data_IF_204629298904
#
_entry.id   IF_204629298904
#
_cell.length_a   1.000
_cell.length_b   1.000
_cell.length_c   1.000
_cell.angle_alpha   90.00
_cell.angle_beta   90.00
_cell.angle_gamma   90.00
#
_symmetry.space_group_name_H-M   'P 1'
#
loop_
_entity.id
_entity.type
_entity.pdbx_description
1 polymer ?
#
# COMPACT_ATOMS: atom_id res chain seq x y z
N UNK A 1 -25.33 8.80 -26.18
CA UNK A 1 -25.80 7.77 -27.28
C UNK A 1 -24.87 7.79 -28.25
N UNK A 2 -23.47 6.89 -27.96
CA UNK A 2 -22.53 6.37 -28.89
C UNK A 2 -21.92 5.38 -29.04
N UNK A 3 -21.69 4.22 -29.50
CA UNK A 3 -21.12 3.16 -29.08
C UNK A 3 -19.26 3.51 -29.86
N UNK A 4 -18.31 3.45 -29.33
CA UNK A 4 -17.27 3.85 -30.34
C UNK A 4 -16.73 2.17 -29.44
N UNK A 5 -16.81 1.32 -30.73
CA UNK A 5 -16.30 0.05 -30.19
C UNK A 5 -15.04 -0.38 -30.97
N UNK A 6 -14.01 -0.34 -29.68
CA UNK A 6 -12.24 -0.83 -29.65
C UNK A 6 -12.74 -2.33 -30.40
N UNK A 7 -11.82 -2.11 -31.91
CA UNK A 7 -11.51 -3.13 -32.70
C UNK A 7 -10.26 -3.06 -32.16
N UNK A 8 -9.90 -4.09 -31.47
CA UNK A 8 -8.11 -4.61 -31.13
C UNK A 8 -8.16 -5.80 -32.24
N UNK A 9 -7.35 -5.56 -33.06
CA UNK A 9 -6.82 -6.20 -34.05
C UNK A 9 -5.91 -7.73 -33.35
N UNK A 10 -7.07 -8.91 -33.69
CA UNK A 10 -5.43 -10.24 -33.05
C UNK A 10 -5.54 -10.71 -33.76
N UNK A 11 -3.78 -10.95 -34.05
CA UNK A 11 -2.95 -11.54 -35.25
C UNK A 11 -2.68 -12.83 -34.75
N UNK A 12 -2.72 -13.87 -35.35
CA UNK A 12 -2.41 -15.36 -34.85
C UNK A 12 -1.07 -15.67 -35.04
N UNK A 13 -0.19 -15.82 -34.32
CA UNK A 13 0.98 -16.94 -34.65
C UNK A 13 1.01 -18.18 -33.63
N UNK A 14 0.85 -18.94 -33.99
CA UNK A 14 0.93 -20.51 -33.14
C UNK A 14 2.20 -20.63 -32.35
N UNK A 15 2.00 -20.71 -31.46
CA UNK A 15 3.00 -21.61 -30.01
C UNK A 15 2.00 -21.93 -28.84
N UNK A 16 1.82 -22.75 -28.82
CA UNK A 16 1.03 -23.37 -27.47
C UNK A 16 1.02 -22.98 -26.33
N UNK A 17 1.35 -21.75 -26.01
CA UNK A 17 0.70 -21.40 -24.81
C UNK A 17 -0.76 -20.94 -24.20
N UNK A 18 -1.13 -21.89 -23.26
CA UNK A 18 -2.38 -20.96 -22.94
C UNK A 18 -2.70 -19.83 -23.13
N UNK A 19 -3.05 -18.83 -23.80
CA UNK A 19 -3.20 -17.81 -23.83
C UNK A 19 -4.24 -16.94 -22.49
N UNK A 20 -5.09 -18.20 -22.31
CA UNK A 20 -6.44 -17.91 -21.50
C UNK A 20 -5.59 -17.57 -20.00
N UNK A 21 -4.60 -18.49 -19.63
CA UNK A 21 -3.82 -18.48 -18.44
C UNK A 21 -2.91 -17.24 -18.13
N UNK A 22 -1.90 -16.76 -19.05
CA UNK A 22 -1.11 -15.68 -19.21
C UNK A 22 -2.18 -14.31 -19.19
N UNK A 23 -3.05 -14.12 -20.00
CA UNK A 23 -3.81 -13.02 -20.08
C UNK A 23 -4.64 -12.78 -18.53
N UNK A 24 -5.10 -13.64 -17.82
CA UNK A 24 -5.79 -14.00 -16.58
C UNK A 24 -4.73 -13.67 -15.47
N UNK A 25 -3.33 -13.74 -15.47
CA UNK A 25 -2.63 -13.32 -14.54
C UNK A 25 -2.14 -11.76 -14.52
N UNK A 26 -1.85 -11.17 -15.77
CA UNK A 26 -1.75 -10.03 -16.84
C UNK A 26 -2.95 -8.92 -16.05
N UNK A 27 -4.14 -9.63 -15.90
CA UNK A 27 -5.50 -8.41 -15.47
C UNK A 27 -5.71 -8.69 -13.94
N UNK A 28 -5.22 -9.77 -13.62
CA UNK A 28 -5.45 -10.32 -12.02
C UNK A 28 -4.98 -8.83 -11.10
N UNK A 29 -3.79 -8.49 -11.16
CA UNK A 29 -3.12 -7.27 -10.44
C UNK A 29 -3.59 -6.40 -10.74
N UNK A 30 -4.25 -5.72 -11.80
CA UNK A 30 -4.84 -4.12 -12.30
C UNK A 30 -6.22 -4.45 -11.75
N UNK A 31 -7.02 -5.52 -11.51
CA UNK A 31 -7.98 -5.29 -10.77
C UNK A 31 -8.22 -5.38 -9.56
N UNK A 32 -6.87 -5.91 -9.00
CA UNK A 32 -7.00 -5.55 -7.49
C UNK A 32 -7.67 -4.43 -6.73
N UNK A 33 -6.74 -3.32 -7.05
CA UNK A 33 -6.85 -1.96 -6.20
C UNK A 33 -7.45 -1.07 -7.07
N UNK A 34 -8.48 -0.59 -6.40
CA UNK A 34 -9.61 0.18 -7.06
C UNK A 34 -9.86 1.62 -6.32
N UNK A 35 -9.79 2.40 -7.13
CA UNK A 35 -9.59 4.13 -6.63
C UNK A 35 -11.05 4.20 -6.15
N UNK A 36 -11.00 4.77 -4.81
CA UNK A 36 -12.68 4.79 -4.58
C UNK A 36 -12.76 6.30 -4.64
N UNK A 37 -14.59 6.70 -4.70
CA UNK A 37 -14.89 7.46 -5.17
C UNK A 37 -14.24 9.04 -4.92
N UNK A 38 -13.89 9.04 -3.37
CA UNK A 38 -13.16 10.41 -3.38
C UNK A 38 -11.85 10.89 -3.63
N UNK A 39 -11.03 9.26 -4.47
CA UNK A 39 -9.76 9.83 -5.22
C UNK A 39 -8.66 9.45 -4.84
N UNK A 40 -8.91 9.73 -2.87
CA UNK A 40 -8.54 9.87 -1.93
C UNK A 40 -7.36 8.86 -1.23
N UNK A 41 -8.37 7.69 -1.75
CA UNK A 41 -8.10 6.13 -1.42
C UNK A 41 -7.71 4.72 -2.14
N UNK A 42 -7.66 3.87 -2.04
CA UNK A 42 -7.48 2.40 -2.60
C UNK A 42 -8.10 1.28 -1.85
N UNK A 43 -8.79 0.91 -2.48
CA UNK A 43 -9.68 -0.60 -1.69
C UNK A 43 -8.94 -1.37 -2.80
N UNK A 44 -8.37 -2.38 -1.47
CA UNK A 44 -7.77 -3.66 -2.06
C UNK A 44 -8.49 -4.73 -1.99
N UNK A 45 -9.35 -4.83 -3.18
CA UNK A 45 -10.61 -5.80 -3.33
C UNK A 45 -10.27 -7.47 -2.94
N UNK A 46 -8.99 -7.59 -2.62
CA UNK A 46 -8.60 -8.75 -2.51
C UNK A 46 -8.69 -9.13 -0.91
N UNK A 47 -8.32 -8.14 -0.03
CA UNK A 47 -7.88 -8.51 1.55
C UNK A 47 -9.40 -7.40 2.13
N UNK A 48 -9.78 -6.42 1.40
CA UNK A 48 -11.43 -5.42 1.90
C UNK A 48 -10.50 -4.35 2.55
N UNK A 49 -9.34 -4.13 2.03
CA UNK A 49 -8.61 -3.02 2.86
C UNK A 49 -8.99 -1.94 2.54
N UNK A 50 -8.78 -0.66 2.94
CA UNK A 50 -8.35 0.94 2.41
C UNK A 50 -6.97 1.52 2.44
N UNK A 51 -6.66 1.63 1.92
CA UNK A 51 -5.35 2.44 2.00
C UNK A 51 -5.18 3.87 1.74
N UNK A 52 -4.40 4.87 2.44
CA UNK A 52 -4.04 6.15 1.61
C UNK A 52 -3.61 5.58 0.36
N UNK A 53 -4.04 6.43 -0.71
CA UNK A 53 -3.95 6.65 -2.17
C UNK A 53 -2.18 7.42 -2.03
N UNK A 54 -2.33 8.24 -1.29
CA UNK A 54 -0.75 9.27 -1.03
C UNK A 54 0.04 8.11 0.03
N UNK A 55 0.83 7.48 -0.42
CA UNK A 55 1.38 6.34 0.58
C UNK A 55 2.44 7.58 1.47
N UNK A 56 2.95 8.45 1.42
CA UNK A 56 3.62 8.74 2.20
C UNK A 56 2.88 10.50 2.64
N UNK A 57 1.26 10.67 2.87
CA UNK A 57 0.71 11.48 3.09
C UNK A 57 1.19 12.11 4.87
N UNK A 58 1.86 11.44 5.56
CA UNK A 58 2.21 11.91 7.10
C UNK A 58 3.62 12.32 6.84
N UNK A 59 4.78 12.03 6.01
CA UNK A 59 6.18 11.90 5.46
C UNK A 59 6.60 10.75 6.21
N UNK A 60 8.20 11.10 6.37
CA UNK A 60 8.98 10.12 7.56
C UNK A 60 8.96 10.50 8.59
N UNK A 61 8.52 9.63 9.44
CA UNK A 61 8.51 10.24 10.77
C UNK A 61 9.02 9.13 11.80
N UNK A 62 9.53 8.90 13.17
CA UNK A 62 10.14 8.39 13.85
C UNK A 62 9.23 7.40 14.48
N UNK A 63 9.57 6.12 14.66
CA UNK A 63 8.31 4.94 14.73
C UNK A 63 7.64 5.41 15.91
N UNK A 64 8.31 5.43 17.22
CA UNK A 64 8.04 6.05 18.63
C UNK A 64 6.47 5.25 19.29
N UNK A 65 6.16 5.69 20.55
CA UNK A 65 5.19 5.24 21.52
C UNK A 65 3.82 6.06 21.25
N UNK A 66 2.82 6.07 21.16
CA UNK A 66 1.48 6.93 20.71
C UNK A 66 1.60 8.19 21.72
N UNK A 67 2.33 8.07 22.72
CA UNK A 67 2.10 9.28 23.75
C UNK A 67 3.39 9.84 23.01
N UNK A 68 4.01 10.17 22.31
CA UNK A 68 4.99 11.23 21.60
C UNK A 68 4.26 11.56 20.45
N UNK A 69 4.31 12.95 20.55
CA UNK A 69 3.62 13.85 19.78
C UNK A 69 4.31 13.86 18.16
N UNK A 70 5.42 13.37 17.56
CA UNK A 70 6.57 13.37 16.60
C UNK A 70 6.60 11.97 16.37
N UNK A 71 6.04 10.96 16.48
CA UNK A 71 5.82 9.18 16.20
C UNK A 71 4.95 9.05 14.81
N UNK A 72 4.93 7.82 14.45
CA UNK A 72 4.20 7.78 12.96
C UNK A 72 3.12 7.15 13.85
N UNK A 73 2.79 6.09 15.12
CA UNK A 73 1.77 5.58 15.66
C UNK A 73 1.21 7.38 16.00
N UNK A 74 1.73 8.16 16.44
CA UNK A 74 0.83 9.45 16.83
C UNK A 74 -0.11 9.85 16.10
N UNK A 75 0.72 9.94 14.70
CA UNK A 75 0.03 10.96 13.88
C UNK A 75 -0.87 10.31 12.56
N UNK A 76 -0.49 8.77 13.03
CA UNK A 76 -1.90 8.32 12.06
C UNK A 76 -3.31 8.53 13.34
N UNK A 77 -2.90 8.30 14.23
CA UNK A 77 -3.77 8.35 15.30
C UNK A 77 -4.98 9.82 15.35
N UNK A 78 -4.06 10.54 14.57
CA UNK A 78 -4.44 11.95 14.96
C UNK A 78 -5.39 12.30 13.34
N UNK A 79 -5.19 11.33 12.54
CA UNK A 79 -6.19 11.20 11.26
C UNK A 79 -7.73 11.19 11.51
N UNK A 80 -7.76 10.49 13.01
CA UNK A 80 -9.00 9.75 13.46
C UNK A 80 -10.01 10.78 14.45
N UNK A 81 -8.76 11.56 15.11
CA UNK A 81 -9.21 12.09 16.14
C UNK A 81 -9.22 13.86 16.26
N UNK A 82 -8.40 14.67 15.27
CA UNK A 82 -8.20 15.54 15.53
C UNK A 82 -8.50 16.04 14.42
N UNK A 83 -9.16 17.29 14.35
CA UNK A 83 -9.68 18.24 12.91
C UNK A 83 -8.54 18.98 12.11
N UNK A 84 -7.41 19.24 12.92
CA UNK A 84 -6.17 19.82 12.27
C UNK A 84 -5.50 18.90 12.21
N UNK A 85 -5.23 17.95 11.64
CA UNK A 85 -4.64 16.76 11.09
C UNK A 85 -4.24 16.84 9.87
N UNK A 86 -3.56 16.62 9.50
CA UNK A 86 -3.44 16.43 7.81
C UNK A 86 -3.95 14.70 7.54
N UNK A 87 -4.72 14.94 7.09
CA UNK A 87 -5.48 13.03 6.89
C UNK A 87 -6.76 13.29 7.66
N UNK A 88 -6.99 14.22 8.51
CA UNK A 88 -8.53 14.00 9.25
C UNK A 88 -9.40 13.65 8.03
N UNK A 89 -10.12 12.41 8.91
CA UNK A 89 -10.64 11.76 7.89
C UNK A 89 -10.90 11.48 6.68
N UNK A 90 -9.78 10.78 6.57
CA UNK A 90 -9.73 10.60 4.79
C UNK A 90 -10.03 9.76 4.47
N UNK A 91 -11.18 10.08 2.90
CA UNK A 91 -12.45 9.32 2.46
C UNK A 91 -13.22 8.99 3.80
N UNK A 92 -13.67 9.72 4.77
CA UNK A 92 -14.61 10.00 5.40
C UNK A 92 -14.26 9.09 6.15
N UNK A 93 -13.51 8.35 6.49
CA UNK A 93 -12.97 7.26 7.73
C UNK A 93 -11.92 8.04 9.06
N UNK A 94 -12.38 7.36 10.28
CA UNK A 94 -11.46 7.69 11.07
C UNK A 94 -11.09 6.14 11.83
N UNK A 95 -10.76 5.38 11.34
CA UNK A 95 -10.12 3.98 11.64
C UNK A 95 -8.94 3.84 11.00
N UNK A 96 -8.07 4.96 11.00
CA UNK A 96 -6.71 4.82 10.41
C UNK A 96 -5.60 4.09 11.15
N UNK A 97 -4.30 3.26 10.84
CA UNK A 97 -3.74 3.05 11.53
C UNK A 97 -2.40 2.45 10.85
N UNK A 98 -1.15 2.32 11.08
CA UNK A 98 -0.28 1.69 10.57
C UNK A 98 -0.37 0.51 10.14
N UNK A 99 -0.32 -0.04 9.24
CA UNK A 99 0.04 -1.20 8.42
C UNK A 99 0.60 -2.64 9.36
N UNK A 100 0.25 -3.54 9.02
CA UNK A 100 1.42 -4.43 9.32
C UNK A 100 2.51 -4.60 8.15
N UNK A 101 3.31 -5.54 8.68
CA UNK A 101 4.00 -6.02 7.79
C UNK A 101 3.73 -7.26 6.68
N UNK A 102 2.81 -7.85 7.15
CA UNK A 102 2.19 -8.24 6.30
C UNK A 102 1.57 -8.19 5.25
N UNK A 103 0.72 -6.89 5.47
CA UNK A 103 -0.56 -6.25 4.53
C UNK A 103 0.16 -5.45 3.59
N UNK A 104 1.66 -4.92 4.04
CA UNK A 104 2.69 -4.03 3.11
C UNK A 104 3.25 -5.31 1.81
N UNK A 105 3.57 -6.39 2.77
CA UNK A 105 4.67 -7.38 1.85
C UNK A 105 3.25 -7.83 0.77
N UNK A 106 2.10 -7.85 0.77
CA UNK A 106 0.72 -8.35 0.24
C UNK A 106 0.89 -7.59 -0.98
N UNK A 107 0.59 -6.38 -0.65
CA UNK A 107 0.87 -5.18 -1.58
C UNK A 107 1.76 -5.55 -2.78
N UNK A 108 3.05 -5.38 -2.29
CA UNK A 108 4.22 -5.37 -2.66
C UNK A 108 4.56 -6.69 -3.49
N UNK A 109 3.99 -7.75 -3.42
CA UNK A 109 3.77 -9.48 -4.17
C UNK A 109 2.70 -8.88 -5.24
N UNK A 110 1.69 -8.33 -5.06
CA UNK A 110 0.78 -8.25 -6.00
C UNK A 110 1.00 -7.30 -7.26
N UNK A 111 1.37 -6.37 -6.63
CA UNK A 111 2.19 -4.99 -7.52
C UNK A 111 3.44 -6.10 -8.48
N UNK A 112 4.54 -6.20 -7.63
CA UNK A 112 5.41 -6.86 -8.56
C UNK A 112 5.53 -8.39 -9.43
N UNK A 113 4.05 -8.89 -9.15
CA UNK A 113 3.61 -10.30 -9.75
C UNK A 113 4.72 -11.25 -9.26
N UNK A 114 3.73 -12.58 -9.32
CA UNK A 114 4.90 -13.34 -8.28
C UNK A 114 5.96 -13.74 -9.05
N UNK A 115 6.66 -13.72 -9.97
CA UNK A 115 7.65 -14.16 -10.84
C UNK A 115 8.79 -13.07 -10.71
N UNK A 116 8.51 -11.65 -10.16
CA UNK A 116 9.85 -10.57 -10.28
C UNK A 116 10.42 -10.93 -9.35
N UNK A 117 11.97 -10.62 -9.58
CA UNK A 117 13.04 -10.35 -8.36
C UNK A 117 13.35 -9.41 -7.77
N UNK A 118 13.00 -8.16 -8.37
CA UNK A 118 13.26 -6.68 -8.12
C UNK A 118 11.98 -6.21 -7.74
N UNK A 119 11.84 -4.87 -7.17
CA UNK A 119 10.59 -3.92 -7.36
C UNK A 119 11.41 -2.54 -8.35
N UNK A 120 11.18 -2.36 -9.51
CA UNK A 120 11.54 -1.31 -10.41
C UNK A 120 10.77 -0.17 -9.26
N UNK A 121 11.35 1.01 -9.57
CA UNK A 121 11.51 2.39 -8.83
C UNK A 121 9.93 3.10 -9.55
N UNK A 122 9.62 2.71 -10.45
CA UNK A 122 8.63 3.10 -10.89
C UNK A 122 6.77 2.34 -11.03
N UNK A 123 7.56 0.81 -10.18
CA UNK A 123 6.04 0.16 -10.23
C UNK A 123 5.13 0.74 -9.80
N UNK A 124 4.55 1.71 -9.13
CA UNK A 124 3.51 1.88 -8.08
C UNK A 124 3.13 3.28 -9.02
N UNK A 125 3.63 3.98 -9.43
CA UNK A 125 3.49 4.90 -11.09
C UNK A 125 2.85 4.50 -12.44
N UNK A 126 3.54 3.07 -12.57
CA UNK A 126 3.78 2.80 -13.71
C UNK A 126 2.53 1.31 -13.72
N UNK A 127 1.96 0.72 -12.72
CA UNK A 127 1.06 -0.19 -12.66
C UNK A 127 0.26 0.32 -12.34
N UNK A 128 -1.08 0.27 -12.80
CA UNK A 128 -2.78 0.47 -12.97
C UNK A 128 -3.09 1.06 -11.48
N UNK A 129 -2.29 0.23 -10.46
CA UNK A 129 -3.20 0.67 -9.02
C UNK A 129 -2.77 1.82 -8.47
N UNK A 130 -2.67 3.01 -8.98
CA UNK A 130 -3.35 4.38 -8.81
C UNK A 130 -2.46 4.71 -7.43
N UNK A 131 -1.52 3.96 -6.61
CA UNK A 131 -0.82 4.97 -5.92
C UNK A 131 -0.07 5.95 -5.84
N UNK A 132 -0.21 6.92 -5.13
CA UNK A 132 0.97 7.93 -5.91
C UNK A 132 1.91 8.73 -4.47
N UNK A 133 2.69 9.12 -4.76
CA UNK A 133 3.86 9.53 -3.67
C UNK A 133 4.79 8.53 -2.87
N UNK A 134 4.61 7.01 -3.71
CA UNK A 134 5.39 5.64 -3.11
C UNK A 134 7.24 6.56 -3.22
N UNK A 135 7.83 5.78 -1.78
CA UNK A 135 9.46 6.15 -2.01
C UNK A 135 10.24 5.47 -2.20
N UNK A 136 11.15 5.34 -2.49
CA UNK A 136 11.83 3.90 -2.69
C UNK A 136 12.52 3.94 -1.31
N UNK A 137 11.74 3.92 0.00
CA UNK A 137 12.67 3.52 1.16
C UNK A 137 11.84 3.20 2.60
N UNK A 138 12.27 2.85 3.38
CA UNK A 138 11.35 2.51 4.28
C UNK A 138 10.12 2.67 5.11
N UNK A 139 9.30 2.08 5.17
CA UNK A 139 7.79 2.46 5.59
C UNK A 139 7.63 1.40 6.97
N UNK A 140 6.94 1.99 7.91
CA UNK A 140 6.88 2.11 8.82
C UNK A 140 5.84 0.79 9.11
N UNK A 141 5.79 -0.52 10.09
CA UNK A 141 5.13 -1.41 10.52
C UNK A 141 4.09 -1.21 12.19
N UNK A 142 3.05 -1.66 12.00
CA UNK A 142 2.48 -1.59 13.39
C UNK A 142 3.33 -2.02 14.43
N UNK A 143 4.27 -2.75 14.41
CA UNK A 143 4.83 -3.83 15.81
C UNK A 143 5.97 -3.60 15.76
N UNK A 144 6.38 -3.39 17.13
CA UNK A 144 8.19 -3.38 18.05
C UNK A 144 8.42 -4.85 17.63
N UNK A 145 10.14 -4.74 17.26
CA UNK A 145 10.39 -5.82 17.48
C UNK A 145 10.92 -6.29 19.00
N UNK A 146 11.30 -5.08 19.73
CA UNK A 146 11.91 -4.99 20.78
C UNK A 146 11.78 -3.55 21.41
N UNK A 147 12.30 -2.95 22.61
CA UNK A 147 12.25 -1.52 23.46
C UNK A 147 12.53 -0.84 22.37
N UNK A 148 13.61 -1.13 21.25
CA UNK A 148 14.33 -0.29 20.68
C UNK A 148 14.40 -0.10 19.11
N UNK A 149 13.46 -1.26 18.85
CA UNK A 149 13.14 -1.49 17.73
C UNK A 149 11.79 -1.92 16.84
N UNK A 150 11.42 -1.64 15.41
CA UNK A 150 10.46 -1.72 15.17
C UNK A 150 10.24 -2.47 13.75
N UNK A 151 9.31 -2.93 13.25
CA UNK A 151 9.44 -3.45 11.95
C UNK A 151 8.81 -2.65 10.98
N UNK A 152 9.69 -2.57 10.01
CA UNK A 152 9.97 -1.79 8.72
C UNK A 152 9.61 -2.68 7.15
N UNK A 153 9.11 -1.81 6.31
CA UNK A 153 9.22 -2.63 4.94
C UNK A 153 10.01 -2.11 4.14
N UNK A 154 10.57 -2.37 3.20
CA UNK A 154 11.77 -1.43 2.65
C UNK A 154 11.13 -1.78 1.62
N UNK A 155 10.35 -0.31 0.51
CA UNK A 155 9.91 -0.14 -0.87
C UNK A 155 11.37 -0.13 -2.12
N UNK A 156 12.14 -0.07 -1.92
CA UNK A 156 13.45 -0.15 -2.76
C UNK A 156 13.74 -1.81 -3.40
N UNK A 157 13.24 -2.58 -2.51
CA UNK A 157 13.61 -4.13 -2.34
C UNK A 157 12.99 -4.96 -1.99
N UNK A 158 11.53 -4.46 -1.16
CA UNK A 158 10.67 -5.34 -0.75
C UNK A 158 11.36 -6.17 0.46
N UNK A 159 12.79 -5.35 0.99
CA UNK A 159 12.51 -6.57 2.29
C UNK A 159 11.94 -5.99 3.47
N UNK A 160 11.66 -7.27 4.57
CA UNK A 160 10.98 -6.67 6.10
C UNK A 160 11.73 -6.97 7.48
N UNK A 161 12.66 -5.90 7.58
CA UNK A 161 13.41 -6.05 9.15
C UNK A 161 13.09 -4.83 10.11
N UNK A 162 13.55 -4.75 10.83
CA UNK A 162 13.53 -4.31 12.13
C UNK A 162 14.75 -2.55 11.95
N UNK A 163 14.22 -1.69 12.44
CA UNK A 163 14.84 -0.15 12.66
C UNK A 163 14.81 0.25 13.73
N UNK A 164 15.50 0.92 14.18
CA UNK A 164 15.61 1.82 15.32
C UNK A 164 14.61 3.21 15.71
N UNK A 165 13.81 3.00 16.61
CA UNK A 165 12.85 3.75 17.14
C UNK A 165 12.74 5.15 16.65
N UNK A 166 13.98 5.72 16.99
CA UNK A 166 14.39 7.04 16.72
C UNK A 166 14.63 7.66 15.25
N UNK A 167 14.69 6.77 14.22
CA UNK A 167 15.07 6.60 12.98
C UNK A 167 13.79 6.96 11.98
N UNK A 168 14.10 7.91 11.16
CA UNK A 168 12.92 8.30 9.85
C UNK A 168 12.16 7.26 9.33
N UNK A 169 11.46 6.95 9.25
CA UNK A 169 10.53 5.95 8.08
C UNK A 169 9.35 6.66 7.50
N UNK A 170 8.77 6.21 6.31
CA UNK A 170 7.43 6.63 5.99
C UNK A 170 6.30 6.09 6.35
N UNK A 171 5.54 6.80 6.51
CA UNK A 171 4.42 6.51 7.02
C UNK A 171 2.94 6.41 5.81
N UNK A 172 2.36 5.01 5.75
CA UNK A 172 1.58 4.23 5.09
C UNK A 172 0.13 3.92 6.01
N UNK A 173 -0.83 5.16 5.56
CA UNK A 173 -1.79 4.35 6.45
C UNK A 173 -2.67 3.50 6.12
N UNK A 174 -3.13 2.44 6.80
CA UNK A 174 -4.35 1.64 5.88
C UNK A 174 -5.58 1.55 7.65
N UNK A 175 -6.72 1.53 6.69
CA UNK A 175 -8.37 1.28 7.65
C UNK A 175 -7.92 -0.31 8.39
N UNK A 176 -8.36 0.08 9.62
CA UNK A 176 -9.14 -0.81 9.99
C UNK A 176 -8.97 -0.92 11.85
N UNK A 177 -9.36 -1.62 12.48
CA UNK A 177 -9.44 -1.94 14.09
C UNK A 177 -8.44 -3.07 14.07
N UNK A 178 -7.27 -2.58 14.99
CA UNK A 178 -6.01 -3.42 15.56
C UNK A 178 -6.63 -4.68 16.18
N UNK A 179 -6.63 -5.50 15.36
CA UNK A 179 -6.86 -6.76 16.23
C UNK A 179 -5.98 -7.94 15.03
N UNK A 180 -5.19 -8.52 15.07
CA UNK A 180 -4.70 -9.21 13.95
C UNK A 180 -5.52 -10.00 13.36
N UNK A 181 -5.79 -9.69 11.92
CA UNK A 181 -6.32 -10.51 11.28
C UNK A 181 -5.37 -12.06 10.47
N UNK A 182 -5.04 -12.33 11.74
CA UNK A 182 -4.24 -14.32 11.37
C UNK A 182 -5.73 -15.00 11.97
N UNK A 183 -6.43 -15.52 10.92
CA UNK A 183 -7.45 -16.57 11.02
C UNK A 183 -6.77 -17.53 10.49
#
# INVERSE_FOLDING_TARGET
MNRQKLKLFYFLFGFGINFSTLLAAELSGVDRFVIDPSGECIIDKKTNLVWARDASILGALTWGQKNNDFTAQYWVSQMNTNPQSIGYHLCGYSDWRLPTRWEMLDILTAIKGENSCSIPANIFNQSKVGFTHVRTERYWAACSTDSSHAWYVSMSNGSSDSGELDTLGYVWPVRGNNAGLHK
#
